data_IF_706582365789
#
_entry.id   IF_706582365789
#
_cell.length_a   1.000
_cell.length_b   1.000
_cell.length_c   1.000
_cell.angle_alpha   90.00
_cell.angle_beta   90.00
_cell.angle_gamma   90.00
#
_symmetry.space_group_name_H-M   'P 1'
#
loop_
_entity.id
_entity.type
_entity.pdbx_description
1 polymer ?
#
# COMPACT_ATOMS: atom_id res chain seq x y z
N UNK A 1 -3.76 7.53 -0.40
CA UNK A 1 -2.52 5.98 0.56
C UNK A 1 -3.21 4.84 -0.19
N UNK A 2 -1.89 4.41 -0.18
CA UNK A 2 -1.89 3.00 -0.81
C UNK A 2 -2.46 1.68 0.57
N UNK A 3 -3.09 0.94 0.80
CA UNK A 3 -3.27 -0.20 1.76
C UNK A 3 -3.04 -1.52 1.12
N UNK A 4 -2.24 -2.95 0.86
CA UNK A 4 -1.95 -3.30 0.31
C UNK A 4 -2.49 -4.74 1.34
N UNK A 5 -3.10 -5.62 1.08
CA UNK A 5 -3.27 -7.11 1.64
C UNK A 5 -2.05 -8.09 1.49
N UNK A 6 -0.75 -8.12 2.85
CA UNK A 6 0.15 -8.13 2.74
C UNK A 6 0.52 -10.20 2.93
N UNK A 7 -0.14 -10.66 3.31
CA UNK A 7 -0.35 -12.35 3.73
C UNK A 7 -0.54 -13.61 2.76
N UNK A 8 -1.54 -12.96 2.08
CA UNK A 8 -1.64 -13.86 0.49
C UNK A 8 -2.02 -13.67 -0.33
N UNK A 9 -2.13 -14.39 -1.57
CA UNK A 9 -2.15 -14.07 -2.80
C UNK A 9 -1.50 -14.79 -3.75
N UNK A 10 -0.45 -14.15 -4.56
CA UNK A 10 0.34 -15.25 -5.13
C UNK A 10 1.56 -14.98 -4.70
N UNK A 11 1.86 -14.45 -3.48
CA UNK A 11 3.00 -14.64 -2.37
C UNK A 11 2.91 -15.80 -1.51
N UNK A 12 1.65 -16.55 -1.94
CA UNK A 12 1.55 -17.56 -0.63
C UNK A 12 2.49 -18.61 -1.44
N UNK A 13 2.92 -18.78 -2.94
CA UNK A 13 4.31 -19.71 -2.72
C UNK A 13 3.76 -20.67 -3.53
N UNK A 14 2.39 -21.05 -3.73
CA UNK A 14 1.73 -22.32 -3.84
C UNK A 14 1.86 -22.65 -5.36
N UNK A 15 2.98 -23.23 -5.96
CA UNK A 15 3.23 -23.76 -7.44
C UNK A 15 3.18 -25.10 -7.48
N UNK A 16 2.61 -25.79 -8.34
CA UNK A 16 2.42 -27.32 -9.22
C UNK A 16 3.06 -27.61 -10.68
N UNK A 17 4.38 -28.35 -10.75
CA UNK A 17 4.09 -28.61 -12.11
C UNK A 17 3.35 -30.44 -12.34
N UNK A 18 2.79 -29.90 -13.41
CA UNK A 18 1.03 -30.42 -13.68
C UNK A 18 2.25 -31.59 -14.59
N UNK A 19 2.83 -31.20 -15.65
CA UNK A 19 3.70 -32.23 -16.51
C UNK A 19 4.84 -31.41 -16.69
N UNK A 20 6.03 -32.00 -17.42
CA UNK A 20 6.80 -30.93 -17.66
C UNK A 20 6.53 -30.25 -19.09
N UNK A 21 7.06 -29.06 -18.72
CA UNK A 21 6.78 -27.68 -19.38
C UNK A 21 5.48 -27.48 -18.81
N UNK A 22 4.49 -27.72 -17.74
CA UNK A 22 3.13 -26.82 -17.62
C UNK A 22 3.42 -26.77 -16.19
N UNK A 23 3.37 -25.25 -15.38
CA UNK A 23 3.34 -25.19 -14.08
C UNK A 23 2.30 -24.57 -13.67
N UNK A 24 1.29 -25.00 -12.79
CA UNK A 24 0.68 -23.72 -12.15
C UNK A 24 0.69 -23.33 -10.87
N UNK A 25 0.22 -22.03 -10.38
CA UNK A 25 0.53 -20.82 -9.64
C UNK A 25 -1.17 -20.94 -9.11
N UNK A 26 -0.75 -20.91 -7.98
CA UNK A 26 -2.52 -20.28 -6.79
C UNK A 26 -2.38 -19.53 -6.11
N UNK A 27 -3.33 -18.44 -7.04
CA UNK A 27 -3.70 -17.10 -6.15
C UNK A 27 -4.35 -17.76 -4.80
N UNK A 28 -4.15 -17.48 -4.08
CA UNK A 28 -5.33 -17.49 -3.24
C UNK A 28 -5.70 -16.60 -2.11
N UNK A 29 -6.73 -16.28 -1.94
CA UNK A 29 -7.59 -15.42 -1.68
C UNK A 29 -8.81 -15.97 -0.32
N UNK A 30 -8.56 -15.59 1.00
CA UNK A 30 -9.52 -15.62 2.22
C UNK A 30 -10.32 -14.66 2.78
N UNK A 31 -11.30 -14.87 2.67
CA UNK A 31 -12.59 -13.89 3.95
C UNK A 31 -11.71 -13.48 4.67
N UNK A 32 -10.76 -14.07 5.41
CA UNK A 32 -10.46 -13.35 6.90
C UNK A 32 -9.43 -12.68 6.57
N UNK A 33 -8.07 -13.14 5.87
CA UNK A 33 -7.16 -11.90 5.17
C UNK A 33 -8.40 -10.65 4.61
N UNK A 34 -9.16 -10.77 3.73
CA UNK A 34 -10.01 -9.83 2.97
C UNK A 34 -10.48 -8.83 3.86
N UNK A 35 -11.51 -9.25 5.12
CA UNK A 35 -11.86 -8.50 6.13
C UNK A 35 -11.10 -7.56 6.71
N UNK A 36 -9.79 -8.64 6.95
CA UNK A 36 -9.16 -7.71 8.36
C UNK A 36 -8.35 -6.38 7.39
N UNK A 37 -8.05 -6.58 6.22
CA UNK A 37 -7.44 -5.60 5.33
C UNK A 37 -8.19 -4.20 4.98
N UNK A 38 -9.58 -4.68 4.40
CA UNK A 38 -10.48 -3.89 3.74
C UNK A 38 -11.26 -3.07 5.26
N UNK A 39 -11.75 -3.53 6.54
CA UNK A 39 -11.78 -3.02 7.93
C UNK A 39 -10.91 -2.14 8.07
N UNK A 40 -9.71 -1.99 8.08
CA UNK A 40 -8.45 -1.49 8.53
C UNK A 40 -8.79 -0.39 7.15
N UNK A 41 -8.87 -0.54 6.03
CA UNK A 41 -8.48 0.48 5.02
C UNK A 41 -10.35 1.16 5.10
N UNK A 42 -11.30 0.81 5.56
CA UNK A 42 -12.11 1.69 5.87
C UNK A 42 -12.25 3.29 6.77
N UNK A 43 -11.91 1.95 8.19
CA UNK A 43 -11.37 3.00 9.55
C UNK A 43 -10.13 3.70 9.02
N UNK A 44 -9.10 3.46 8.71
CA UNK A 44 -8.38 4.24 8.58
C UNK A 44 -8.46 5.74 7.58
N UNK A 45 -9.42 5.52 6.67
CA UNK A 45 -9.97 6.44 6.06
C UNK A 45 -11.41 7.60 6.07
N UNK A 46 -12.12 6.82 7.93
CA UNK A 46 -12.35 7.94 8.45
C UNK A 46 -11.15 8.17 9.25
N UNK A 47 -10.58 7.75 10.01
CA UNK A 47 -10.22 8.31 10.76
C UNK A 47 -8.59 9.62 10.62
N UNK A 48 -8.66 9.43 9.25
CA UNK A 48 -7.93 10.50 8.65
C UNK A 48 -8.56 11.56 7.64
N UNK A 49 -9.80 11.51 7.93
CA UNK A 49 -11.18 12.20 7.33
C UNK A 49 -11.14 11.92 5.93
N UNK A 50 -10.62 10.67 5.55
CA UNK A 50 -10.48 10.74 4.08
C UNK A 50 -12.26 10.25 3.53
N UNK A 51 -12.50 10.57 2.48
CA UNK A 51 -13.84 10.19 2.32
C UNK A 51 -14.44 9.25 0.98
N UNK A 52 -12.89 8.52 1.07
CA UNK A 52 -13.45 7.45 -0.25
C UNK A 52 -12.06 6.80 0.10
N UNK A 53 -12.53 5.44 0.08
CA UNK A 53 -12.53 4.15 -0.29
C UNK A 53 -12.43 3.58 -1.69
N UNK A 54 -11.44 3.01 -2.53
CA UNK A 54 -11.46 2.94 -3.46
C UNK A 54 -10.65 1.38 -3.20
N UNK A 55 -11.63 0.37 -3.83
CA UNK A 55 -10.99 -1.02 -4.22
C UNK A 55 -10.51 -1.26 -5.67
N UNK A 56 -9.02 -1.81 -5.73
CA UNK A 56 -8.24 -1.90 -6.97
C UNK A 56 -8.44 -3.62 -7.06
N UNK A 57 -9.31 -3.91 -8.26
CA UNK A 57 -9.51 -5.36 -8.94
C UNK A 57 -9.39 -5.67 -10.17
N UNK A 58 -9.33 -7.13 -10.23
CA UNK A 58 -9.76 -7.86 -11.74
C UNK A 58 -10.71 -8.83 -11.53
N UNK A 59 -11.52 -8.27 -11.17
CA UNK A 59 -12.68 -9.29 -10.79
C UNK A 59 -13.63 -9.74 -12.47
N UNK A 60 -13.66 -9.07 -12.83
CA UNK A 60 -13.79 -9.66 -14.71
C UNK A 60 -13.06 -10.74 -15.07
N UNK A 61 -11.69 -10.98 -14.55
CA UNK A 61 -11.23 -11.87 -15.09
C UNK A 61 -11.31 -13.00 -13.94
N UNK A 62 -10.54 -12.80 -12.83
CA UNK A 62 -10.65 -13.40 -11.48
C UNK A 62 -12.06 -13.29 -10.62
N UNK A 63 -13.03 -14.24 -11.52
CA UNK A 63 -14.58 -13.63 -10.85
C UNK A 63 -14.52 -14.60 -9.83
N UNK A 64 -13.81 -15.30 -9.26
CA UNK A 64 -13.93 -16.24 -7.44
C UNK A 64 -13.04 -15.81 -6.86
N UNK A 65 -11.92 -15.17 -7.01
CA UNK A 65 -10.53 -14.99 -6.29
C UNK A 65 -11.02 -13.10 -6.09
N UNK A 66 -10.68 -12.59 -6.76
CA UNK A 66 -10.93 -10.90 -7.12
C UNK A 66 -12.34 -10.85 -6.60
N UNK A 67 -13.55 -11.24 -7.52
CA UNK A 67 -14.63 -11.29 -6.70
C UNK A 67 -15.06 -11.15 -5.10
N UNK A 68 -14.42 -12.35 -4.64
CA UNK A 68 -14.66 -12.68 -3.37
C UNK A 68 -14.10 -11.44 -2.51
N UNK A 69 -13.56 -10.43 -2.55
CA UNK A 69 -12.28 -9.53 -2.30
C UNK A 69 -13.12 -8.41 -2.52
N UNK A 70 -14.22 -8.18 -3.74
CA UNK A 70 -14.09 -6.78 -3.69
C UNK A 70 -15.97 -7.26 -3.44
N UNK A 71 -16.47 -8.21 -3.30
CA UNK A 71 -17.87 -8.91 -2.64
C UNK A 71 -18.08 -8.20 -0.96
N UNK A 72 -16.77 -8.81 -0.44
CA UNK A 72 -16.33 -8.45 0.81
C UNK A 72 -16.42 -7.00 1.27
N UNK A 73 -15.38 -5.65 0.38
CA UNK A 73 -15.62 -4.60 0.18
C UNK A 73 -17.00 -4.06 0.87
N UNK A 74 -17.77 -4.48 -0.66
CA UNK A 74 -19.13 -4.11 -0.29
C UNK A 74 -20.14 -4.20 0.78
N UNK A 75 -19.50 -5.56 1.42
CA UNK A 75 -20.27 -6.25 2.51
C UNK A 75 -20.10 -4.88 3.67
N UNK A 76 -18.57 -4.75 4.11
CA UNK A 76 -17.80 -3.93 4.89
C UNK A 76 -18.39 -2.46 4.57
N UNK A 77 -18.14 -1.60 3.78
CA UNK A 77 -18.76 -0.07 3.33
C UNK A 77 -19.90 -0.19 3.76
N UNK A 78 -21.26 -1.22 4.04
CA UNK A 78 -22.21 -0.48 4.71
C UNK A 78 -21.65 -0.03 6.15
N UNK A 79 -20.86 -0.79 6.75
CA UNK A 79 -20.36 -0.71 8.40
C UNK A 79 -20.01 0.86 8.30
N UNK A 80 -19.16 1.73 7.42
CA UNK A 80 -18.98 2.57 7.15
C UNK A 80 -19.56 3.83 6.41
N UNK A 81 -20.82 4.43 6.54
CA UNK A 81 -21.65 5.19 5.95
C UNK A 81 -21.51 6.58 5.70
N UNK A 82 -20.26 7.01 6.54
CA UNK A 82 -19.33 8.45 6.30
C UNK A 82 -18.50 8.38 4.60
N UNK A 83 -17.93 6.92 4.81
CA UNK A 83 -16.70 6.80 3.51
C UNK A 83 -17.75 6.15 2.48
N UNK A 84 -16.94 6.94 1.11
CA UNK A 84 -17.55 6.48 -0.05
C UNK A 84 -17.07 5.21 -0.55
N UNK A 85 -17.66 4.47 -1.20
CA UNK A 85 -17.12 3.28 -1.29
C UNK A 85 -17.19 3.30 -3.30
N UNK A 86 -16.05 2.87 -3.64
CA UNK A 86 -16.00 2.64 -5.32
C UNK A 86 -14.67 1.62 -5.34
N UNK A 87 -15.49 1.21 -6.42
CA UNK A 87 -14.43 0.04 -7.55
C UNK A 87 -13.77 0.40 -8.72
N UNK A 88 -12.60 0.20 -8.86
CA UNK A 88 -11.53 -0.12 -9.87
C UNK A 88 -11.06 -1.41 -10.55
N UNK A 89 -10.88 -1.06 -12.48
CA UNK A 89 -10.03 -2.25 -12.76
C UNK A 89 -8.62 -1.74 -12.78
N UNK A 90 -7.84 -3.22 -12.22
CA UNK A 90 -6.01 -3.18 -12.14
C UNK A 90 -5.98 -2.11 -13.06
N UNK A 91 -5.81 -2.24 -14.58
CA UNK A 91 -5.34 -1.94 -15.60
C UNK A 91 -6.01 -0.40 -16.11
N UNK A 92 -7.01 0.25 -15.35
CA UNK A 92 -7.91 1.58 -15.80
C UNK A 92 -7.18 2.38 -14.89
N UNK A 93 -7.23 1.63 -13.44
CA UNK A 93 -6.23 2.01 -12.43
C UNK A 93 -4.98 2.88 -12.44
N UNK A 94 -3.82 2.00 -13.09
CA UNK A 94 -2.62 1.94 -13.62
C UNK A 94 -2.61 3.13 -15.03
N UNK A 95 -3.98 3.09 -15.45
CA UNK A 95 -3.64 4.06 -16.67
C UNK A 95 -3.90 5.47 -16.08
N UNK A 96 -4.71 5.72 -15.55
CA UNK A 96 -5.43 6.77 -15.06
C UNK A 96 -4.28 7.48 -13.69
N UNK A 97 -3.35 6.90 -12.99
CA UNK A 97 -2.71 6.78 -12.22
C UNK A 97 -1.10 7.75 -13.08
N UNK A 98 -0.79 7.05 -13.64
CA UNK A 98 0.13 7.61 -14.54
C UNK A 98 -0.06 8.47 -15.32
N UNK A 99 -1.19 8.83 -15.91
CA UNK A 99 -1.68 9.57 -16.71
C UNK A 99 -2.06 11.31 -16.14
N UNK A 100 -2.63 11.05 -14.82
CA UNK A 100 -2.98 12.00 -14.02
C UNK A 100 -3.19 11.82 -12.60
N UNK A 101 -2.42 11.58 -11.32
CA UNK A 101 -2.85 11.12 -9.82
C UNK A 101 -3.99 11.72 -9.24
N UNK A 102 -3.22 12.94 -9.69
CA UNK A 102 -4.61 14.47 -9.03
C UNK A 102 -6.13 13.61 -8.48
N UNK A 103 -6.64 12.83 -9.11
CA UNK A 103 -7.90 12.33 -8.73
C UNK A 103 -7.74 11.18 -7.71
N UNK A 104 -7.20 10.87 -7.17
CA UNK A 104 -6.63 9.50 -6.26
C UNK A 104 -5.89 10.41 -5.11
N UNK A 105 -5.69 11.38 -4.79
CA UNK A 105 -5.21 12.68 -3.67
C UNK A 105 -6.03 12.19 -2.35
N UNK A 106 -7.36 12.60 -2.43
CA UNK A 106 -8.12 12.32 -1.30
C UNK A 106 -8.83 10.65 -0.90
N UNK A 107 -8.27 9.53 -1.87
CA UNK A 107 -8.55 8.26 -1.65
C UNK A 107 -7.60 7.75 -1.13
N UNK A 108 -8.17 6.58 -0.57
CA UNK A 108 -7.52 5.43 0.11
C UNK A 108 -7.93 4.00 -1.16
N UNK A 109 -6.75 3.54 -1.68
CA UNK A 109 -6.95 2.55 -2.66
C UNK A 109 -6.34 1.17 -1.75
N UNK A 110 -7.22 0.23 -1.68
CA UNK A 110 -7.13 -1.00 -1.18
C UNK A 110 -6.94 -2.12 -2.49
N UNK A 111 -6.29 -2.98 -2.05
CA UNK A 111 -6.00 -4.31 -3.00
C UNK A 111 -5.58 -5.55 -2.82
N UNK A 112 -5.74 -6.45 -3.26
CA UNK A 112 -4.50 -8.07 -3.04
C UNK A 112 -3.38 -7.29 -3.12
N UNK A 113 -2.73 -8.30 -2.85
CA UNK A 113 -0.95 -8.67 -2.30
C UNK A 113 0.03 -8.02 -3.81
N UNK A 114 -0.28 -9.10 -4.85
CA UNK A 114 0.37 -8.42 -5.95
C UNK A 114 -0.09 -7.67 -6.81
N UNK A 115 -1.12 -7.16 -6.58
CA UNK A 115 -1.21 -5.12 -7.36
C UNK A 115 -1.14 -4.19 -6.33
N UNK A 116 -1.21 -4.20 -5.35
CA UNK A 116 -0.32 -3.85 -4.55
C UNK A 116 0.81 -3.13 -4.37
N UNK A 117 2.03 -4.76 -4.60
CA UNK A 117 3.25 -4.31 -4.58
C UNK A 117 3.44 -3.64 -5.90
N UNK A 118 2.93 -3.90 -6.76
CA UNK A 118 3.22 -3.22 -8.37
C UNK A 118 2.80 -1.85 -8.65
N UNK A 119 1.30 -1.59 -7.79
CA UNK A 119 1.09 0.11 -7.47
C UNK A 119 1.82 0.75 -7.10
N UNK A 120 2.45 0.15 -5.73
CA UNK A 120 3.46 1.23 -4.50
C UNK A 120 4.64 1.32 -5.47
N UNK A 121 5.17 0.60 -6.19
CA UNK A 121 6.83 0.50 -6.90
C UNK A 121 6.40 1.67 -8.35
N UNK A 122 4.95 1.46 -8.37
CA UNK A 122 4.53 2.76 -10.03
C UNK A 122 4.44 3.95 -9.08
N UNK A 123 3.53 4.18 -7.93
CA UNK A 123 3.69 5.41 -7.24
C UNK A 123 4.88 5.99 -6.60
N UNK A 124 6.21 4.85 -6.44
CA UNK A 124 7.06 5.32 -5.71
C UNK A 124 7.96 5.91 -6.95
N UNK A 125 7.50 5.86 -8.12
CA UNK A 125 8.44 6.49 -8.91
C UNK A 125 8.34 7.65 -9.93
N UNK A 126 6.67 7.86 -9.42
CA UNK A 126 5.89 9.50 -9.63
C UNK A 126 6.31 10.24 -8.89
N UNK A 127 7.09 9.64 -7.72
CA UNK A 127 7.21 10.92 -6.04
C UNK A 127 8.82 11.29 -6.18
N UNK A 128 9.65 10.55 -7.21
CA UNK A 128 11.06 10.20 -7.13
C UNK A 128 12.10 9.40 -6.71
N UNK A 129 10.57 8.26 -6.63
CA UNK A 129 11.66 6.45 -6.39
C UNK A 129 11.46 6.23 -4.72
N UNK A 130 12.40 4.87 -4.96
CA UNK A 130 11.99 3.92 -3.35
C UNK A 130 12.78 4.99 -2.46
N UNK A 131 13.59 5.73 -2.59
CA UNK A 131 14.57 6.64 -1.59
C UNK A 131 13.13 7.78 -0.63
N UNK A 132 12.23 7.76 -1.07
CA UNK A 132 11.09 8.59 -0.98
C UNK A 132 10.02 8.46 -0.20
N UNK A 133 9.93 6.89 -0.20
CA UNK A 133 8.51 5.71 0.12
C UNK A 133 8.63 5.52 0.98
N UNK A 134 7.42 6.36 2.75
CA UNK A 134 7.23 5.55 3.63
C UNK A 134 6.87 4.23 3.52
N UNK A 135 6.57 3.57 4.48
CA UNK A 135 5.82 2.35 4.44
C UNK A 135 5.82 1.52 6.12
N UNK A 136 4.80 1.38 6.31
CA UNK A 136 4.35 0.40 7.43
C UNK A 136 3.63 -0.49 7.18
N UNK A 137 3.89 -2.01 7.87
CA UNK A 137 2.89 -3.40 7.49
C UNK A 137 2.66 -3.64 9.38
N UNK A 138 1.02 -3.18 9.41
CA UNK A 138 0.25 -3.08 10.42
C UNK A 138 -0.17 -4.48 10.93
N UNK A 139 -0.14 -5.08 11.77
CA UNK A 139 -0.70 -6.05 12.56
C UNK A 139 -1.20 -6.18 13.52
N UNK A 140 -2.11 -7.31 14.11
CA UNK A 140 -2.70 -7.12 15.26
C UNK A 140 -1.84 -7.23 16.58
N UNK A 141 -1.00 -7.98 16.62
CA UNK A 141 0.05 -7.87 17.58
C UNK A 141 1.15 -6.84 17.33
N UNK A 142 1.98 -6.54 16.58
CA UNK A 142 2.76 -5.74 15.90
C UNK A 142 3.05 -5.38 14.77
N UNK A 143 3.16 -4.27 14.81
CA UNK A 143 3.53 -3.08 13.41
C UNK A 143 4.88 -2.69 13.43
N UNK A 144 5.82 -3.16 11.65
CA UNK A 144 6.77 -2.92 11.67
C UNK A 144 6.95 -1.49 10.49
N UNK A 145 7.81 -0.54 10.83
CA UNK A 145 7.80 0.38 9.78
C UNK A 145 9.04 0.19 9.21
N UNK A 146 9.24 0.28 7.73
CA UNK A 146 10.77 -0.11 6.92
C UNK A 146 10.17 1.35 5.76
N UNK A 147 11.91 1.14 5.24
CA UNK A 147 11.94 1.26 3.85
C UNK A 147 11.65 0.37 2.91
N UNK A 148 11.07 0.97 1.50
CA UNK A 148 10.22 -0.29 0.63
C UNK A 148 11.47 -0.85 -0.27
N UNK A 149 12.78 0.27 -0.22
CA UNK A 149 13.76 0.26 -1.24
C UNK A 149 14.57 -1.26 -0.60
N UNK A 150 15.73 -1.88 -1.27
CA UNK A 150 16.22 -3.41 -0.99
C UNK A 150 17.65 -2.57 -0.25
N UNK A 151 18.61 -3.01 0.12
CA UNK A 151 19.97 -3.14 0.52
C UNK A 151 20.65 -2.27 0.16
N UNK A 152 20.84 -2.32 -1.07
CA UNK A 152 22.18 -1.49 -2.56
C UNK A 152 22.96 -2.39 -1.69
N UNK A 153 23.98 -3.25 -2.23
CA UNK A 153 24.81 -3.61 -1.55
C UNK A 153 25.72 -3.28 -2.40
N UNK A 154 25.66 -2.53 -3.91
CA UNK A 154 26.96 -1.78 -4.81
C UNK A 154 26.97 -0.07 -3.98
N UNK A 155 26.09 -0.09 -3.72
CA UNK A 155 26.63 1.59 -2.57
C UNK A 155 26.24 1.33 -1.37
N UNK A 156 26.77 0.44 -0.69
CA UNK A 156 26.94 0.04 1.07
C UNK A 156 28.60 1.11 1.41
N UNK A 157 28.23 1.72 2.14
CA UNK A 157 29.91 1.97 2.80
C UNK A 157 30.24 3.52 1.93
N UNK A 158 29.35 3.78 0.65
CA UNK A 158 30.03 5.01 0.03
C UNK A 158 29.08 6.29 0.11
N UNK A 159 28.14 6.24 1.49
CA UNK A 159 27.60 7.46 1.71
C UNK A 159 26.22 8.05 0.46
N UNK A 160 25.98 7.32 0.06
CA UNK A 160 25.46 7.84 -1.23
C UNK A 160 23.34 7.06 -0.54
N UNK A 161 23.51 6.73 -0.13
CA UNK A 161 22.13 6.18 0.04
C UNK A 161 21.41 7.25 0.54
N UNK A 162 20.25 7.76 0.34
CA UNK A 162 19.00 8.82 0.70
C UNK A 162 18.08 8.29 1.58
N UNK A 163 18.34 8.47 3.13
CA UNK A 163 17.57 7.81 4.45
C UNK A 163 16.21 8.68 4.67
N UNK A 164 15.67 9.64 3.44
CA UNK A 164 13.92 9.95 3.94
C UNK A 164 13.46 9.14 3.53
N UNK A 165 13.35 8.05 3.11
CA UNK A 165 12.22 6.68 3.51
C UNK A 165 12.05 6.14 4.31
N UNK A 166 13.61 5.91 5.21
CA UNK A 166 13.32 5.51 6.50
C UNK A 166 13.06 6.52 7.36
N UNK A 167 13.72 7.75 7.46
CA UNK A 167 12.94 8.81 8.60
C UNK A 167 11.25 8.97 7.92
N UNK A 168 10.88 9.52 7.19
CA UNK A 168 9.55 8.94 6.46
C UNK A 168 8.78 8.43 7.61
N UNK A 169 9.16 6.51 7.48
CA UNK A 169 8.44 5.48 7.61
C UNK A 169 8.86 5.71 9.27
N UNK A 170 9.69 6.63 10.02
CA UNK A 170 10.25 7.21 11.14
C UNK A 170 8.50 7.63 11.99
N UNK A 171 8.31 8.65 10.75
CA UNK A 171 7.17 9.15 11.56
C UNK A 171 5.79 8.78 11.35
N UNK A 172 5.61 7.58 10.16
CA UNK A 172 4.29 7.03 10.44
C UNK A 172 4.41 6.12 11.66
N UNK A 173 5.47 5.48 11.86
CA UNK A 173 5.60 4.70 12.93
C UNK A 173 4.96 5.82 14.54
N UNK A 174 5.68 6.51 14.49
CA UNK A 174 5.64 7.83 16.14
C UNK A 174 3.99 8.32 15.61
N UNK A 175 3.40 8.77 14.55
CA UNK A 175 1.84 8.84 14.54
C UNK A 175 1.16 7.64 14.77
N UNK A 176 1.58 6.68 14.31
CA UNK A 176 0.89 5.07 14.74
C UNK A 176 0.52 5.00 15.59
N UNK A 177 1.38 5.46 17.19
CA UNK A 177 1.98 5.82 18.44
C UNK A 177 1.43 6.52 18.90
N UNK A 178 0.58 7.49 18.38
CA UNK A 178 -0.21 8.82 18.81
C UNK A 178 0.93 9.66 19.54
N UNK A 179 2.25 9.91 19.03
CA UNK A 179 3.52 10.55 19.22
C UNK A 179 3.59 11.80 18.48
N UNK A 180 2.10 12.65 17.88
CA UNK A 180 2.25 13.37 17.35
C UNK A 180 2.83 14.37 17.12
N UNK A 181 3.70 15.19 18.60
CA UNK A 181 4.39 16.22 18.48
C UNK A 181 5.90 15.82 18.08
N UNK A 182 6.02 14.52 18.58
CA UNK A 182 7.26 14.28 17.95
C UNK A 182 7.72 13.94 16.67
N UNK A 183 6.43 13.41 16.05
CA UNK A 183 6.02 13.26 14.40
C UNK A 183 6.55 14.56 13.66
N UNK A 184 6.02 15.86 14.21
CA UNK A 184 6.05 17.37 13.12
C UNK A 184 7.33 17.38 13.62
N UNK A 185 7.88 17.23 14.94
CA UNK A 185 9.63 17.76 14.57
C UNK A 185 10.06 17.54 13.98
N UNK A 186 10.05 15.84 13.86
CA UNK A 186 10.73 15.70 12.89
C UNK A 186 10.59 15.89 11.15
N UNK A 187 9.34 15.58 11.40
CA UNK A 187 8.76 16.20 9.58
C UNK A 187 9.49 17.52 9.82
N UNK A 188 8.95 18.23 10.17
CA UNK A 188 9.63 19.89 10.12
C UNK A 188 11.14 19.76 10.13
N UNK A 189 11.98 19.38 10.27
CA UNK A 189 13.24 19.02 10.58
C UNK A 189 14.38 18.92 9.13
N UNK A 190 13.32 17.76 8.53
CA UNK A 190 13.36 16.94 7.24
C UNK A 190 13.47 17.61 6.07
N UNK A 191 12.02 18.62 6.20
CA UNK A 191 11.63 20.00 5.31
C UNK A 191 12.52 21.03 4.99
N UNK A 192 13.05 21.20 6.18
CA UNK A 192 14.05 22.61 6.41
C UNK A 192 15.09 21.97 6.06
N UNK A 193 15.59 20.92 6.29
CA UNK A 193 16.68 20.36 5.93
C UNK A 193 16.88 20.37 4.12
N UNK A 194 15.79 20.00 3.91
CA UNK A 194 15.49 19.95 2.44
C UNK A 194 15.38 21.13 1.51
N UNK A 195 14.95 21.89 2.17
CA UNK A 195 14.35 23.34 1.01
C UNK A 195 16.04 24.35 1.56
N UNK A 196 16.70 23.78 2.64
CA UNK A 196 17.90 24.58 2.59
C UNK A 196 19.18 24.12 1.56
N UNK A 197 18.77 22.85 0.90
CA UNK A 197 19.92 22.64 -0.04
C UNK A 197 21.44 22.06 0.25
N UNK A 198 21.85 21.97 1.33
CA UNK A 198 23.07 21.80 1.60
C UNK A 198 23.38 19.98 1.67
N UNK A 199 22.28 19.52 1.09
CA UNK A 199 22.48 17.87 1.22
C UNK A 199 22.01 17.58 -0.51
#
# INVERSE_FOLDING_TARGET
MLIRENTEGEYSGIEHVVIDGVVQSIKLITRAASERVLRFAFQYAEDVGKRKVRVVHKATIMKMSDGLFLNIAREISKDFPNVEFDAELLDNACLKIVTDPTPYNDKVLVMPNLYGDILSDMCAGLIGGLGLTPSGNIGDQCSIFEAVHGSAPDIAGKGLANPTALLLSSIMMLQHMDLHDYANKIQKAIFDTLAEGKV
#
